data_IF_006370561935
#
_entry.id   IF_006370561935
#
_cell.length_a   1.000
_cell.length_b   1.000
_cell.length_c   1.000
_cell.angle_alpha   90.00
_cell.angle_beta   90.00
_cell.angle_gamma   90.00
#
_symmetry.space_group_name_H-M   'P 1'
#
loop_
_entity.id
_entity.type
_entity.pdbx_description
1 polymer ?
#
# COMPACT_ATOMS: atom_id res chain seq x y z
N UNK A 1 20.34 6.92 -15.94
CA UNK A 1 20.39 4.92 -15.37
C UNK A 1 19.23 4.46 -15.20
N UNK A 2 18.77 3.26 -15.57
CA UNK A 2 17.44 2.24 -14.81
C UNK A 2 17.91 1.65 -14.02
N UNK A 3 17.66 0.67 -12.84
CA UNK A 3 18.20 -0.18 -11.84
C UNK A 3 16.68 -0.83 -11.56
N UNK A 4 16.83 -2.16 -11.43
CA UNK A 4 16.41 -2.98 -10.56
C UNK A 4 16.52 -2.92 -8.95
N UNK A 5 15.73 -3.00 -8.58
CA UNK A 5 15.95 -3.34 -6.93
C UNK A 5 15.53 -5.04 -6.64
N UNK A 6 16.73 -5.48 -6.01
CA UNK A 6 16.67 -6.66 -5.51
C UNK A 6 16.43 -6.71 -4.25
N UNK A 7 15.42 -7.39 -3.46
CA UNK A 7 15.07 -7.29 -2.41
C UNK A 7 15.83 -8.40 -1.39
N UNK A 8 16.50 -9.44 -1.87
CA UNK A 8 17.00 -10.60 -1.52
C UNK A 8 18.66 -10.49 -1.17
N UNK A 9 19.38 -9.94 -2.01
CA UNK A 9 20.41 -9.47 -2.24
C UNK A 9 20.88 -8.53 -0.74
N UNK A 10 21.14 -8.45 0.22
CA UNK A 10 21.55 -8.03 1.48
C UNK A 10 22.70 -7.16 1.19
N UNK A 11 23.74 -7.57 0.38
CA UNK A 11 25.11 -6.36 -0.39
C UNK A 11 24.31 -5.21 -0.66
N UNK A 12 23.32 -5.42 -1.41
CA UNK A 12 22.66 -3.63 -1.72
C UNK A 12 21.71 -3.30 -1.20
N UNK A 13 21.21 -3.55 -0.04
CA UNK A 13 20.59 -2.86 1.02
C UNK A 13 21.01 -2.82 2.17
N UNK A 14 21.01 -1.22 3.09
CA UNK A 14 21.86 -0.92 3.94
C UNK A 14 20.27 -1.04 5.31
N UNK A 15 21.19 -1.13 6.31
CA UNK A 15 20.31 -0.68 7.60
C UNK A 15 19.95 0.77 8.15
N UNK A 16 19.28 0.77 8.05
CA UNK A 16 18.78 2.31 8.61
C UNK A 16 18.50 2.38 9.74
N UNK A 17 17.65 1.52 10.73
CA UNK A 17 17.16 1.81 11.78
C UNK A 17 15.47 0.38 12.00
N UNK A 18 14.87 0.89 12.89
CA UNK A 18 13.59 -0.22 13.50
C UNK A 18 12.36 1.25 13.41
N UNK A 19 11.41 0.68 13.32
CA UNK A 19 10.76 0.97 13.33
C UNK A 19 9.44 1.14 14.49
N UNK A 20 8.80 2.14 14.61
CA UNK A 20 8.29 2.03 16.20
C UNK A 20 7.42 0.67 16.60
N UNK A 21 7.16 -0.14 15.51
CA UNK A 21 6.62 -1.35 15.31
C UNK A 21 7.57 -2.59 15.62
N UNK A 22 9.19 -2.24 15.81
CA UNK A 22 9.71 -3.48 15.41
C UNK A 22 9.91 -3.83 14.83
N UNK A 23 9.89 -3.18 13.17
CA UNK A 23 10.00 -3.59 11.53
C UNK A 23 12.09 -3.19 11.40
N UNK A 24 12.60 -4.36 11.41
CA UNK A 24 14.01 -3.33 10.99
C UNK A 24 14.18 -3.74 9.69
N UNK A 25 14.69 -1.66 9.38
CA UNK A 25 14.34 -1.23 7.85
C UNK A 25 15.62 -1.78 7.14
N UNK A 26 15.74 -1.88 6.12
CA UNK A 26 17.24 -2.25 5.33
C UNK A 26 16.27 -2.19 3.91
N UNK A 27 16.91 -1.28 3.23
CA UNK A 27 16.45 -0.56 2.13
C UNK A 27 17.83 -0.25 1.35
N UNK A 28 17.65 -0.29 -0.37
CA UNK A 28 18.60 -0.39 -1.73
C UNK A 28 19.80 0.59 -1.61
N UNK A 29 20.53 0.33 -1.16
CA UNK A 29 21.80 1.34 -1.07
C UNK A 29 21.65 2.23 -1.29
N UNK A 30 21.62 2.72 -2.82
CA UNK A 30 21.88 3.60 -3.72
C UNK A 30 20.47 4.97 -3.90
N UNK A 31 19.12 4.37 -2.99
CA UNK A 31 18.86 5.44 -2.49
C UNK A 31 19.17 5.67 -1.01
N UNK A 32 19.71 5.24 -0.53
CA UNK A 32 20.23 5.54 1.24
C UNK A 32 21.47 6.77 0.91
N UNK A 33 22.34 6.10 -0.09
CA UNK A 33 23.46 7.28 -0.14
C UNK A 33 23.12 8.00 -0.80
N UNK A 34 22.11 8.12 -1.80
CA UNK A 34 21.64 9.56 -3.09
C UNK A 34 20.96 11.09 -1.97
N UNK A 35 22.13 11.81 -2.76
CA UNK A 35 21.31 13.47 -1.88
C UNK A 35 20.48 13.45 -1.60
N UNK A 36 19.50 13.14 -3.03
CA UNK A 36 18.06 13.59 -3.22
C UNK A 36 17.03 12.74 -3.23
N UNK A 37 16.14 12.12 -2.76
CA UNK A 37 15.00 11.01 -2.94
C UNK A 37 14.08 11.58 -3.15
N UNK A 38 13.77 11.59 -4.37
CA UNK A 38 11.92 11.70 -4.94
C UNK A 38 11.34 10.39 -5.19
N UNK A 39 10.18 9.88 -4.34
CA UNK A 39 9.42 9.19 -4.39
C UNK A 39 8.12 9.67 -5.86
N UNK A 40 8.36 8.74 -6.68
CA UNK A 40 7.54 8.61 -8.01
C UNK A 40 6.15 7.41 -7.90
N UNK A 41 5.22 7.32 -8.35
CA UNK A 41 3.76 6.14 -8.63
C UNK A 41 2.54 6.76 -8.59
N UNK A 42 2.33 5.51 -8.73
CA UNK A 42 0.06 5.77 -8.58
C UNK A 42 -0.45 5.61 -7.39
N UNK A 43 -1.54 6.02 -6.75
CA UNK A 43 -2.23 5.82 -5.58
C UNK A 43 -3.58 5.22 -5.98
N UNK A 44 -3.83 4.59 -5.45
CA UNK A 44 -5.27 3.67 -5.67
C UNK A 44 -5.32 2.82 -4.44
N UNK A 45 -6.65 2.38 -4.13
CA UNK A 45 -6.86 2.01 -2.82
C UNK A 45 -6.36 0.43 -3.56
N UNK A 46 -6.09 -0.01 -1.51
CA UNK A 46 -5.08 -1.05 -0.99
C UNK A 46 -5.70 -2.07 -0.10
N UNK A 47 -6.05 -3.31 -0.06
CA UNK A 47 -6.83 -3.97 0.38
C UNK A 47 -5.98 -3.96 2.36
N UNK A 48 -4.81 -3.88 2.17
CA UNK A 48 -4.33 -3.87 3.39
C UNK A 48 -4.13 -2.69 4.01
N UNK A 49 -2.91 -2.28 3.37
CA UNK A 49 -2.23 -0.49 3.31
C UNK A 49 -2.76 0.13 3.48
N UNK A 50 -4.40 0.57 3.22
CA UNK A 50 -5.54 1.33 3.12
C UNK A 50 -5.59 2.02 1.34
N UNK A 51 -4.25 2.59 1.19
CA UNK A 51 -3.76 2.81 -0.42
C UNK A 51 -2.27 2.67 -0.86
N UNK A 52 -2.22 2.75 -2.20
CA UNK A 52 -1.01 2.96 -2.38
C UNK A 52 -0.49 3.78 -2.92
N UNK A 53 0.65 3.98 -3.67
CA UNK A 53 1.83 4.87 -4.04
C UNK A 53 2.57 5.90 -2.47
N UNK A 54 3.51 7.00 -2.28
CA UNK A 54 3.87 7.34 -1.39
C UNK A 54 4.85 6.40 -0.85
N UNK A 55 4.26 6.19 0.66
CA UNK A 55 5.80 5.91 1.58
C UNK A 55 5.88 4.25 0.87
N UNK A 56 5.26 3.58 0.05
CA UNK A 56 5.08 2.22 -0.76
C UNK A 56 6.25 1.97 -1.31
N UNK A 57 6.39 3.27 -2.42
CA UNK A 57 7.57 3.39 -3.21
C UNK A 57 9.28 3.05 -2.75
N UNK A 58 9.10 3.10 -1.30
CA UNK A 58 9.88 3.18 -0.25
C UNK A 58 10.00 0.89 0.35
N UNK A 59 8.85 0.94 1.10
CA UNK A 59 8.11 -0.01 2.03
C UNK A 59 6.75 -0.80 0.87
N UNK A 60 7.10 -1.97 0.45
CA UNK A 60 8.04 -2.55 -0.20
C UNK A 60 9.17 -2.28 -1.53
N UNK A 61 8.68 -0.80 -1.68
CA UNK A 61 9.18 -0.64 -3.36
C UNK A 61 10.93 -1.16 -3.33
N UNK A 62 11.65 -0.45 -2.32
CA UNK A 62 13.32 -0.42 -2.45
C UNK A 62 13.63 -1.11 -1.10
N UNK A 63 12.82 -2.29 -0.34
CA UNK A 63 13.00 -2.78 1.09
C UNK A 63 13.44 -3.98 0.19
N UNK A 64 14.17 -4.49 1.39
CA UNK A 64 14.48 -5.88 1.86
C UNK A 64 13.15 -6.91 2.19
N UNK A 65 13.78 -8.37 1.49
CA UNK A 65 12.79 -9.08 1.88
C UNK A 65 11.98 -9.29 3.15
N UNK A 66 13.65 -9.33 3.99
CA UNK A 66 13.06 -9.07 5.47
C UNK A 66 12.28 -7.92 6.43
N UNK A 67 12.37 -6.79 5.90
CA UNK A 67 11.78 -5.29 6.17
C UNK A 67 10.17 -5.73 5.41
N UNK A 68 10.13 -6.10 4.46
CA UNK A 68 8.64 -6.62 3.80
C UNK A 68 8.21 -7.80 4.38
N UNK A 69 8.91 -8.46 5.23
CA UNK A 69 7.72 -9.73 5.47
C UNK A 69 7.25 -9.11 6.92
N UNK A 70 8.55 -8.34 7.52
CA UNK A 70 7.88 -8.47 9.20
C UNK A 70 7.03 -7.14 8.94
N UNK A 71 6.78 -6.38 8.02
CA UNK A 71 5.26 -5.13 7.79
C UNK A 71 4.21 -6.05 7.68
N UNK A 72 4.20 -6.81 6.13
CA UNK A 72 3.35 -7.69 5.83
C UNK A 72 2.75 -8.65 6.77
N UNK A 73 3.22 -9.51 7.67
CA UNK A 73 2.71 -10.25 8.74
C UNK A 73 1.78 -9.03 9.37
N UNK A 74 1.89 -8.36 10.04
CA UNK A 74 0.65 -6.66 10.95
C UNK A 74 0.03 -6.92 10.02
N UNK A 75 -0.59 -7.69 8.31
CA UNK A 75 -2.07 -7.57 8.23
C UNK A 75 -2.66 -8.77 8.71
N UNK A 76 -1.98 -9.76 9.23
CA UNK A 76 -2.99 -10.73 10.15
C UNK A 76 -3.21 -10.59 11.23
N UNK A 77 -4.20 -10.80 11.81
CA UNK A 77 -4.96 -10.94 12.89
C UNK A 77 -3.86 -11.62 14.19
N UNK A 78 -3.39 -10.98 15.02
CA UNK A 78 -2.82 -11.43 16.41
C UNK A 78 -3.29 -12.86 17.02
N UNK A 79 -4.75 -13.57 16.33
CA UNK A 79 -5.26 -14.66 16.98
C UNK A 79 -5.03 -15.48 16.03
N UNK A 80 -4.68 -16.69 15.91
CA UNK A 80 -4.65 -17.82 15.36
C UNK A 80 -5.86 -18.26 14.22
N UNK A 81 -6.16 -18.07 12.73
CA UNK A 81 -7.11 -18.20 12.53
C UNK A 81 -7.96 -17.08 12.33
N UNK A 82 -7.78 -15.85 13.19
CA UNK A 82 -8.31 -14.68 13.34
C UNK A 82 -8.35 -14.06 11.31
N UNK A 83 -7.67 -14.59 10.70
CA UNK A 83 -7.87 -14.02 9.25
C UNK A 83 -7.48 -12.42 9.04
N UNK A 84 -7.73 -11.44 8.57
CA UNK A 84 -6.86 -10.11 8.43
C UNK A 84 -7.66 -9.69 9.92
N UNK A 85 -6.56 -8.45 9.88
CA UNK A 85 -6.49 -7.84 11.46
C UNK A 85 -7.22 -6.48 10.64
N UNK A 86 -8.40 -6.27 11.60
CA UNK A 86 -9.58 -5.27 11.18
C UNK A 86 -8.75 -3.93 11.43
N UNK A 87 -7.51 -3.63 12.29
CA UNK A 87 -6.77 -2.19 11.57
C UNK A 87 -6.08 -2.32 10.74
N UNK A 88 -6.00 -3.19 9.47
CA UNK A 88 -6.04 -3.00 8.12
C UNK A 88 -6.27 -3.32 7.32
N UNK A 89 -6.94 -1.83 6.63
CA UNK A 89 -8.80 -2.12 5.34
C UNK A 89 -8.41 -1.14 4.59
N UNK A 90 -9.13 -1.47 3.63
CA UNK A 90 -9.17 -0.91 1.91
C UNK A 90 -9.42 0.73 2.39
N UNK A 91 -8.91 1.77 2.01
CA UNK A 91 -8.80 3.28 1.97
C UNK A 91 -8.78 3.77 3.68
N UNK A 92 -8.14 3.35 4.80
CA UNK A 92 -7.85 3.65 6.22
C UNK A 92 -6.97 4.15 6.11
N UNK A 93 -6.55 5.47 6.10
CA UNK A 93 -4.83 5.66 6.37
C UNK A 93 -4.27 6.45 7.81
N UNK A 94 -5.18 5.93 8.78
CA UNK A 94 -4.86 6.29 10.41
C UNK A 94 -5.42 5.09 10.97
N UNK A 95 -4.68 4.65 11.91
CA UNK A 95 -4.33 3.84 12.51
C UNK A 95 -4.28 2.59 12.24
N UNK A 96 -3.68 2.28 10.92
CA UNK A 96 -3.62 0.97 10.18
C UNK A 96 -2.16 0.89 10.40
N UNK A 97 -1.78 -0.10 11.25
CA UNK A 97 -0.31 -0.99 11.88
C UNK A 97 0.36 -1.16 10.36
N UNK A 98 -0.23 -1.63 9.04
CA UNK A 98 0.45 -1.98 8.11
C UNK A 98 0.98 -0.63 7.30
N UNK A 99 0.03 0.67 7.18
CA UNK A 99 0.66 1.92 6.63
C UNK A 99 1.56 2.58 7.37
N UNK A 100 1.10 2.96 9.12
CA UNK A 100 1.99 3.31 9.74
C UNK A 100 3.37 3.37 9.74
N UNK A 101 3.70 1.68 9.54
CA UNK A 101 4.82 1.40 9.66
C UNK A 101 5.62 1.38 8.55
N UNK A 102 4.93 1.28 7.30
CA UNK A 102 5.44 1.78 6.33
C UNK A 102 5.96 3.29 6.12
N UNK A 103 5.01 4.33 7.01
CA UNK A 103 5.43 5.57 6.94
C UNK A 103 6.80 5.46 8.18
N UNK A 104 6.72 4.98 8.80
CA UNK A 104 8.06 4.76 9.44
C UNK A 104 9.06 4.78 8.97
N UNK A 105 9.27 3.76 8.14
CA UNK A 105 10.17 2.98 7.28
C UNK A 105 10.64 4.03 6.49
N UNK A 106 9.48 5.01 5.45
CA UNK A 106 9.72 5.82 4.52
C UNK A 106 10.87 6.98 5.83
N UNK A 107 10.37 7.45 6.64
CA UNK A 107 10.74 8.43 7.32
C UNK A 107 12.03 8.59 7.84
N UNK A 108 12.44 7.43 7.92
CA UNK A 108 14.29 6.82 8.31
C UNK A 108 14.90 7.24 6.99
N UNK A 109 14.24 6.90 5.67
CA UNK A 109 14.93 7.26 4.42
C UNK A 109 14.88 8.62 4.04
N UNK A 110 13.87 9.73 4.90
CA UNK A 110 13.71 11.18 4.81
C UNK A 110 13.81 11.33 3.48
N UNK A 111 12.48 11.38 2.50
CA UNK A 111 12.69 11.41 1.23
C UNK A 111 12.13 13.00 0.91
N UNK A 112 12.69 13.64 -0.22
CA UNK A 112 12.37 15.13 -0.22
C UNK A 112 11.50 15.47 -1.60
N UNK A 113 10.80 14.98 -1.87
CA UNK A 113 9.66 15.48 -2.90
C UNK A 113 8.97 13.60 -3.16
N UNK A 114 7.95 14.16 -3.27
CA UNK A 114 6.74 13.34 -3.86
C UNK A 114 6.04 13.18 -5.29
N UNK A 115 6.03 12.87 -6.32
CA UNK A 115 5.10 12.94 -7.56
C UNK A 115 4.40 11.68 -7.52
N UNK A 116 2.85 11.99 -7.49
CA UNK A 116 1.96 10.31 -7.19
C UNK A 116 0.95 10.63 -8.33
N UNK A 117 0.82 9.78 -9.32
CA UNK A 117 -0.16 10.16 -10.29
C UNK A 117 -1.29 9.39 -9.84
N UNK A 118 -3.07 9.70 -10.05
CA UNK A 118 -3.87 9.08 -10.14
C UNK A 118 -4.74 9.27 -11.10
N UNK A 119 -5.46 7.82 -11.69
CA UNK A 119 -5.77 7.85 -12.96
C UNK A 119 -7.23 7.69 -12.61
N UNK A 120 -7.94 7.68 -13.77
CA UNK A 120 -9.63 7.62 -13.64
C UNK A 120 -9.76 5.82 -13.92
N UNK A 121 -10.83 5.52 -14.63
CA UNK A 121 -11.31 4.28 -14.37
C UNK A 121 -11.02 3.61 -16.37
N UNK A 122 -10.64 4.50 -16.89
CA UNK A 122 -10.47 4.38 -18.42
C UNK A 122 -8.81 4.88 -18.40
N UNK A 123 -7.89 4.65 -17.29
CA UNK A 123 -6.86 4.84 -17.06
C UNK A 123 -6.00 6.40 -17.47
N UNK A 124 -6.75 7.32 -17.34
CA UNK A 124 -6.39 8.10 -17.95
C UNK A 124 -5.97 9.44 -16.70
N UNK A 125 -4.76 10.24 -16.79
CA UNK A 125 -4.54 11.07 -15.70
C UNK A 125 -5.74 11.97 -15.29
N UNK A 126 -6.25 11.62 -14.12
CA UNK A 126 -7.25 12.32 -13.03
C UNK A 126 -6.71 13.76 -12.72
N UNK A 127 -5.73 13.52 -11.73
CA UNK A 127 -4.76 14.17 -10.90
C UNK A 127 -3.48 13.97 -10.41
N UNK A 128 -2.70 15.15 -10.23
CA UNK A 128 -1.50 14.68 -9.66
C UNK A 128 -1.16 15.29 -8.40
N UNK A 129 -0.77 14.45 -7.01
CA UNK A 129 -0.34 14.80 -6.33
C UNK A 129 0.99 15.17 -5.62
N UNK A 130 1.54 16.29 -5.81
CA UNK A 130 3.25 16.53 -5.65
C UNK A 130 3.78 17.67 -4.11
N UNK A 131 4.73 17.49 -3.68
CA UNK A 131 5.27 17.80 -2.53
C UNK A 131 5.34 17.07 -1.34
N UNK A 132 5.36 17.51 0.05
CA UNK A 132 6.16 16.61 0.99
C UNK A 132 5.45 15.15 0.74
N UNK A 133 6.38 14.32 0.88
CA UNK A 133 5.94 13.07 0.66
C UNK A 133 4.98 12.06 1.22
N UNK A 134 4.44 12.73 2.89
CA UNK A 134 3.41 12.45 3.90
C UNK A 134 2.23 13.36 3.24
N UNK A 135 2.44 14.89 3.44
CA UNK A 135 1.18 15.75 2.95
C UNK A 135 0.47 15.39 1.48
N UNK A 136 1.42 15.10 0.83
CA UNK A 136 1.10 15.35 -0.67
C UNK A 136 0.17 13.19 -1.38
N UNK A 137 1.26 12.72 -0.41
CA UNK A 137 0.10 11.22 -0.56
C UNK A 137 -1.14 11.49 0.10
N UNK A 138 -1.05 12.13 1.35
CA UNK A 138 -2.20 12.08 2.27
C UNK A 138 -3.23 12.77 1.17
N UNK A 139 -3.47 14.12 1.13
CA UNK A 139 -4.27 14.67 0.01
C UNK A 139 -4.32 13.47 -1.29
N UNK A 140 -3.35 13.28 -2.10
CA UNK A 140 -3.62 12.18 -2.67
C UNK A 140 -4.92 11.24 -2.42
N UNK A 141 -4.61 10.71 -1.48
CA UNK A 141 -5.68 9.51 -0.98
C UNK A 141 -7.50 10.11 -0.75
N UNK A 142 -7.18 11.30 -0.47
CA UNK A 142 -8.49 12.53 -0.13
C UNK A 142 -9.50 12.74 -2.10
N UNK A 143 -8.52 12.90 -2.52
CA UNK A 143 -8.84 12.86 -4.07
C UNK A 143 -9.26 11.62 -4.83
N UNK A 144 -8.79 10.33 -4.53
CA UNK A 144 -8.98 8.93 -5.06
C UNK A 144 -10.17 8.82 -3.98
N UNK A 145 -10.08 8.63 -2.83
CA UNK A 145 -11.40 8.67 -2.30
C UNK A 145 -12.82 9.01 -3.00
N UNK A 146 -12.25 10.57 -3.34
CA UNK A 146 -13.36 11.22 -3.30
C UNK A 146 -14.01 10.55 -5.38
N UNK A 147 -12.85 10.51 -5.94
CA UNK A 147 -13.61 10.12 -7.34
C UNK A 147 -13.96 8.82 -7.24
N UNK A 148 -13.29 7.64 -6.53
CA UNK A 148 -13.67 6.17 -6.38
C UNK A 148 -14.64 5.64 -5.72
N UNK A 149 -14.74 6.36 -4.38
CA UNK A 149 -15.59 6.32 -3.02
C UNK A 149 -17.16 6.59 -3.19
N UNK A 150 -17.76 4.85 -3.27
CA UNK A 150 -19.46 4.57 -3.66
C UNK A 150 -20.00 4.90 -2.06
N UNK A 151 -20.79 5.77 -1.87
CA UNK A 151 -21.50 5.39 -0.48
C UNK A 151 -22.76 4.28 -1.01
N UNK A 152 -22.61 2.91 -0.85
CA UNK A 152 -23.71 1.73 -0.35
C UNK A 152 -24.70 2.32 0.54
N UNK A 153 -26.29 2.33 0.14
CA UNK A 153 -27.11 2.38 0.64
C UNK A 153 -27.25 1.89 1.49
N UNK A 154 -27.16 0.11 1.21
CA UNK A 154 -27.70 -0.98 2.49
C UNK A 154 -26.73 -1.84 1.78
N UNK A 155 -26.04 -2.78 3.02
CA UNK A 155 -25.76 -3.70 2.65
C UNK A 155 -26.03 -4.94 1.99
N UNK A 156 -25.39 -5.62 0.95
CA UNK A 156 -26.50 -6.85 0.17
C UNK A 156 -26.53 -8.11 0.51
N UNK A 157 -27.40 -9.10 -0.08
CA UNK A 157 -27.09 -10.43 0.33
C UNK A 157 -26.32 -11.33 -0.68
N UNK A 158 -26.17 -10.51 -1.82
CA UNK A 158 -25.34 -11.09 -3.05
C UNK A 158 -24.40 -9.83 -3.82
N UNK A 159 -22.97 -10.26 -3.87
CA UNK A 159 -22.05 -9.45 -4.19
C UNK A 159 -21.22 -10.10 -5.20
N UNK A 160 -21.29 -9.50 -6.74
CA UNK A 160 -20.61 -9.86 -7.86
C UNK A 160 -18.70 -9.38 -7.91
N UNK A 161 -18.43 -9.42 -8.16
CA UNK A 161 -16.62 -8.95 -8.43
C UNK A 161 -15.90 -9.72 -9.31
N UNK A 162 -15.68 -8.66 -10.03
CA UNK A 162 -13.88 -9.26 -10.79
C UNK A 162 -12.89 -9.08 -10.58
N UNK A 163 -11.58 -9.69 -10.68
CA UNK A 163 -10.16 -9.61 -10.22
C UNK A 163 -9.73 -8.59 -11.70
N UNK A 164 -10.43 -8.21 -12.83
CA UNK A 164 -10.63 -8.06 -14.35
C UNK A 164 -9.79 -8.64 -14.64
N UNK A 165 -9.84 -9.99 -14.33
CA UNK A 165 -8.70 -10.90 -15.85
C UNK A 165 -7.21 -10.43 -15.50
N UNK A 166 -6.74 -11.53 -16.97
CA UNK A 166 -5.40 -11.27 -16.31
C UNK A 166 -4.25 -9.80 -17.07
N UNK A 167 -3.57 -9.65 -16.69
CA UNK A 167 -2.41 -9.69 -15.44
C UNK A 167 -3.06 -9.41 -13.93
N UNK A 168 -4.00 -8.50 -14.17
CA UNK A 168 -4.40 -8.24 -12.76
C UNK A 168 -4.88 -9.41 -11.67
N UNK A 169 -5.32 -10.66 -11.98
CA UNK A 169 -5.57 -12.02 -11.35
C UNK A 169 -5.36 -12.91 -11.56
N UNK A 170 -4.00 -12.61 -12.22
CA UNK A 170 -2.84 -13.85 -12.43
C UNK A 170 -2.86 -14.92 -11.44
N UNK A 171 -2.62 -14.20 -9.79
CA UNK A 171 -2.72 -15.50 -8.99
C UNK A 171 -3.59 -15.25 -8.00
N UNK A 172 -3.90 -15.95 -6.86
CA UNK A 172 -4.71 -16.11 -5.56
C UNK A 172 -4.62 -14.65 -4.70
N UNK A 173 -3.23 -14.64 -5.03
CA UNK A 173 -3.12 -12.79 -4.00
C UNK A 173 -3.68 -11.80 -4.73
N UNK A 174 -3.49 -11.75 -6.44
CA UNK A 174 -4.02 -11.02 -6.72
C UNK A 174 -5.89 -10.99 -7.00
N UNK A 175 -6.45 -11.93 -7.14
CA UNK A 175 -7.35 -12.13 -7.25
C UNK A 175 -8.58 -11.65 -5.84
N UNK A 176 -7.72 -11.70 -4.42
CA UNK A 176 -8.05 -11.63 -3.46
C UNK A 176 -8.51 -9.65 -2.82
N UNK A 177 -8.03 -9.26 -4.53
CA UNK A 177 -8.00 -7.78 -4.50
C UNK A 177 -9.62 -7.42 -4.57
N UNK A 178 -10.47 -8.18 -5.55
CA UNK A 178 -11.55 -8.35 -5.57
C UNK A 178 -12.55 -8.69 -4.49
N UNK A 179 -12.41 -10.09 -3.75
CA UNK A 179 -13.09 -10.33 -2.67
C UNK A 179 -13.15 -9.56 -1.77
N UNK A 180 -12.25 -8.96 -1.33
CA UNK A 180 -12.09 -7.97 0.05
C UNK A 180 -13.19 -7.07 0.06
N UNK A 181 -13.02 -5.96 -0.61
CA UNK A 181 -14.34 -5.05 -1.04
C UNK A 181 -15.86 -5.54 -1.21
N UNK A 182 -15.90 -6.70 -2.20
CA UNK A 182 -16.91 -7.41 -2.31
C UNK A 182 -17.55 -7.87 -0.66
N UNK A 183 -16.71 -8.32 0.03
CA UNK A 183 -16.89 -8.99 1.57
C UNK A 183 -17.78 -7.24 2.63
N UNK A 184 -16.78 -6.74 1.98
CA UNK A 184 -17.11 -5.24 2.91
C UNK A 184 -18.82 -5.02 2.28
N UNK A 185 -18.94 -4.73 1.80
CA UNK A 185 -20.16 -4.60 0.79
C UNK A 185 -21.42 -5.62 1.12
N UNK A 186 -21.13 -7.03 1.91
CA UNK A 186 -22.31 -7.30 2.07
C UNK A 186 -22.88 -7.52 3.34
N UNK A 187 -24.21 -8.23 3.64
CA UNK A 187 -24.68 -8.49 5.41
C UNK A 187 -23.62 -9.64 5.43
N UNK A 188 -23.84 -10.09 7.13
CA UNK A 188 -23.15 -11.63 7.98
C UNK A 188 -24.28 -12.55 6.84
N UNK A 189 -23.59 -13.55 6.46
CA UNK A 189 -23.90 -14.79 5.83
C UNK A 189 -24.35 -14.34 4.60
N UNK A 190 -24.11 -13.67 3.94
CA UNK A 190 -24.01 -13.07 2.53
C UNK A 190 -23.13 -13.76 1.55
N UNK A 191 -23.65 -13.84 -0.10
CA UNK A 191 -22.53 -14.63 -0.68
C UNK A 191 -21.85 -13.94 -1.90
N UNK A 192 -20.48 -14.07 -1.99
CA UNK A 192 -19.63 -13.64 -3.06
C UNK A 192 -19.92 -14.50 -4.46
#
# INVERSE_FOLDING_TARGET
KIYDHDAYDMDKNVYLGTTRRGTPVYLDKRAVEADKVILTGGITPHLFAGFGGGRKSVLPGIAAAETINHNHVMALSDTIGGGINPDTCLAKTWDNRVSDDMCDATALLNPCFLVNAIMDADGDFYAVAAGHWYEAWLEGTRIVTKQQGVKAKAKADIAISSGGGFPRDMNLYQGMKAYVPAAMALKEGGVI
#
